data_IF_370722115606
#
_entry.id   IF_370722115606
#
_cell.length_a   1.000
_cell.length_b   1.000
_cell.length_c   1.000
_cell.angle_alpha   90.00
_cell.angle_beta   90.00
_cell.angle_gamma   90.00
#
_symmetry.space_group_name_H-M   'P 1'
#
loop_
_entity.id
_entity.type
_entity.pdbx_description
1 polymer ?
#
# COMPACT_ATOMS: atom_id res chain seq x y z
N UNK A 1 -2.05 -8.78 11.23
CA UNK A 1 -1.61 -9.35 9.68
C UNK A 1 -0.87 -7.67 9.27
N UNK A 2 0.00 -7.88 8.63
CA UNK A 2 0.39 -6.32 8.51
C UNK A 2 0.19 -5.97 6.72
N UNK A 3 0.64 -4.75 6.16
CA UNK A 3 -0.16 -3.96 5.56
C UNK A 3 1.26 -3.12 4.55
N UNK A 4 1.35 -2.68 3.56
CA UNK A 4 2.05 -1.54 3.06
C UNK A 4 1.66 -0.06 4.17
N UNK A 5 2.01 0.68 4.18
CA UNK A 5 2.23 2.36 4.68
C UNK A 5 0.98 2.51 4.19
N UNK A 6 0.32 2.43 3.24
CA UNK A 6 -1.10 2.90 2.73
C UNK A 6 -0.71 2.01 1.45
N UNK A 7 -2.77 1.81 1.50
CA UNK A 7 -3.24 0.69 0.35
C UNK A 7 -4.51 0.55 0.58
N UNK A 8 -5.44 1.42 -0.53
CA UNK A 8 -6.87 1.31 -0.87
C UNK A 8 -7.61 1.25 -1.87
N UNK A 9 -9.07 1.02 -1.65
CA UNK A 9 -9.43 0.69 -3.01
C UNK A 9 -9.61 2.17 -3.86
N UNK A 10 -9.83 1.74 -5.66
CA UNK A 10 -10.32 2.88 -5.97
C UNK A 10 -11.30 2.64 -6.29
N UNK A 11 -12.22 3.62 -5.92
CA UNK A 11 -13.70 3.66 -5.49
C UNK A 11 -13.97 4.16 -7.40
N UNK A 12 -15.60 3.78 -7.76
CA UNK A 12 -15.87 3.57 -8.90
C UNK A 12 -16.32 5.64 -9.54
N UNK A 13 -15.82 5.81 -10.35
CA UNK A 13 -15.12 7.58 -11.38
C UNK A 13 -14.38 8.44 -9.89
N UNK A 14 -13.51 7.40 -9.61
CA UNK A 14 -12.31 8.54 -8.52
C UNK A 14 -11.35 7.68 -9.77
N UNK A 15 -10.57 8.93 -10.14
CA UNK A 15 -9.05 8.85 -10.59
C UNK A 15 -8.41 8.47 -9.59
N UNK A 16 -6.81 7.35 -10.50
CA UNK A 16 -6.01 6.74 -9.27
C UNK A 16 -5.02 7.86 -8.39
N UNK A 17 -4.94 9.26 -8.83
CA UNK A 17 -4.26 9.93 -8.28
C UNK A 17 -4.92 10.70 -7.48
N UNK A 18 -6.50 11.17 -7.04
CA UNK A 18 -7.09 11.55 -6.05
C UNK A 18 -7.46 10.11 -5.31
N UNK A 19 -7.39 8.57 -5.48
CA UNK A 19 -7.94 7.90 -4.73
C UNK A 19 -5.91 7.77 -3.50
N UNK A 20 -5.41 7.97 -4.53
CA UNK A 20 -3.72 7.60 -4.24
C UNK A 20 -3.67 8.58 -2.56
N UNK A 21 -3.76 10.24 -3.63
CA UNK A 21 -3.81 11.22 -2.12
C UNK A 21 -4.85 11.13 -0.70
N UNK A 22 -6.07 10.78 -1.10
CA UNK A 22 -7.04 10.62 0.07
C UNK A 22 -6.47 9.39 0.58
N UNK A 23 -5.88 8.15 0.42
CA UNK A 23 -5.43 7.14 0.91
C UNK A 23 -4.42 7.38 1.72
N UNK A 24 -3.03 8.04 0.99
CA UNK A 24 -2.41 8.78 1.71
C UNK A 24 -2.03 9.96 2.85
N UNK A 25 -3.69 10.41 3.03
CA UNK A 25 -3.93 11.29 3.95
C UNK A 25 -5.02 10.68 4.95
N UNK A 26 -5.73 9.41 4.59
CA UNK A 26 -6.59 8.56 5.47
C UNK A 26 -5.52 7.92 6.57
N UNK A 27 -4.81 7.15 6.07
CA UNK A 27 -3.74 5.91 6.07
C UNK A 27 -2.55 6.16 6.82
N UNK A 28 -1.88 7.68 6.70
CA UNK A 28 -0.51 7.97 7.07
C UNK A 28 -0.70 9.19 7.12
N UNK A 29 -1.88 10.42 7.50
CA UNK A 29 -1.76 11.70 7.89
C UNK A 29 -0.83 12.42 6.42
N UNK A 30 -0.52 11.98 5.31
CA UNK A 30 0.08 13.11 4.62
C UNK A 30 -0.73 13.94 3.65
N UNK A 31 -0.54 15.22 5.00
CA UNK A 31 -1.18 16.89 3.98
C UNK A 31 -1.31 16.42 2.74
N UNK A 32 -2.51 16.42 2.43
CA UNK A 32 -2.80 16.96 0.17
C UNK A 32 -2.19 18.18 0.62
N UNK A 33 -1.72 19.23 0.87
CA UNK A 33 -1.45 19.98 0.94
C UNK A 33 0.39 20.49 0.48
N UNK A 34 0.85 19.29 1.08
CA UNK A 34 1.87 18.84 1.10
C UNK A 34 2.63 18.11 -0.51
N UNK A 35 1.45 17.90 -1.38
CA UNK A 35 1.08 17.10 -2.25
C UNK A 35 2.29 17.40 -3.36
N UNK A 36 2.54 18.61 -3.89
CA UNK A 36 3.01 19.55 -4.76
C UNK A 36 4.68 19.33 -4.28
N UNK A 37 5.17 19.47 -3.26
CA UNK A 37 6.22 19.54 -2.81
C UNK A 37 6.84 18.14 -2.43
N UNK A 38 6.20 17.09 -2.35
CA UNK A 38 6.30 15.77 -2.52
C UNK A 38 6.41 15.25 -3.49
N UNK A 39 6.22 15.63 -4.80
CA UNK A 39 6.22 15.22 -6.43
C UNK A 39 7.48 15.91 -6.51
N UNK A 40 7.75 17.39 -6.23
CA UNK A 40 8.69 18.09 -7.04
C UNK A 40 10.23 17.56 -5.90
N UNK A 41 10.04 17.20 -4.68
CA UNK A 41 11.24 16.40 -4.12
C UNK A 41 11.49 14.77 -4.82
N UNK A 42 11.05 14.45 -6.03
CA UNK A 42 10.87 13.01 -6.25
C UNK A 42 10.63 12.13 -5.00
N UNK A 43 9.24 12.51 -4.40
CA UNK A 43 9.13 12.07 -3.17
C UNK A 43 8.33 10.38 -3.70
N UNK A 44 7.44 11.00 -4.55
CA UNK A 44 6.25 9.93 -4.78
C UNK A 44 6.86 9.86 -6.71
N UNK A 45 6.73 8.49 -6.57
CA UNK A 45 6.85 7.79 -7.84
C UNK A 45 6.03 6.77 -8.17
N UNK A 46 5.38 6.21 -9.41
CA UNK A 46 5.14 4.79 -10.02
C UNK A 46 6.35 4.02 -9.81
N UNK A 47 5.81 3.41 -9.54
CA UNK A 47 6.52 1.74 -9.59
C UNK A 47 6.43 0.80 -10.72
N UNK A 48 5.02 0.24 -10.54
CA UNK A 48 4.54 -0.93 -11.73
C UNK A 48 3.25 -1.10 -11.05
N UNK A 49 2.13 -1.86 -12.35
CA UNK A 49 0.86 -2.30 -12.02
C UNK A 49 1.10 -3.37 -12.73
N UNK A 50 0.13 -4.01 -11.30
CA UNK A 50 0.56 -5.75 -10.95
C UNK A 50 -1.15 -6.08 -11.23
N UNK A 51 -1.04 -7.38 -12.11
CA UNK A 51 -2.28 -7.88 -12.40
C UNK A 51 -2.53 -9.09 -10.97
N UNK A 52 -3.82 -9.26 -10.78
CA UNK A 52 -3.69 -10.26 -9.55
C UNK A 52 -5.13 -11.07 -10.53
N UNK A 53 -4.77 -12.10 -10.53
CA UNK A 53 -6.08 -13.38 -10.79
C UNK A 53 -6.00 -14.20 -9.98
N UNK A 54 -6.73 -14.38 -9.04
CA UNK A 54 -6.56 -16.28 -8.00
C UNK A 54 -8.21 -16.45 -8.08
N UNK A 55 -8.19 -17.53 -7.89
CA UNK A 55 -9.40 -18.17 -7.03
C UNK A 55 -9.43 -18.42 -5.76
N UNK A 56 -10.14 -18.25 -4.85
CA UNK A 56 -10.24 -17.86 -3.33
C UNK A 56 -11.41 -18.81 -3.19
N UNK A 57 -11.46 -19.12 -1.57
CA UNK A 57 -12.45 -20.07 -1.13
C UNK A 57 -12.67 -21.12 -2.08
N UNK A 58 -11.15 -21.69 -2.30
CA UNK A 58 -11.35 -23.16 -2.90
C UNK A 58 -12.16 -24.31 -2.17
N UNK A 59 -12.05 -23.73 -0.71
CA UNK A 59 -12.28 -24.73 0.15
C UNK A 59 -14.37 -25.29 0.51
N UNK A 60 -14.65 -23.88 0.14
CA UNK A 60 -15.77 -23.46 0.50
C UNK A 60 -16.91 -23.89 -0.77
N UNK A 61 -18.30 -24.03 -0.29
CA UNK A 61 -19.02 -24.17 -1.59
C UNK A 61 -19.21 -23.14 -2.79
N UNK A 62 -18.98 -22.05 -2.41
CA UNK A 62 -18.60 -21.10 -3.40
C UNK A 62 -17.60 -20.12 -3.63
N UNK A 63 -16.54 -21.18 -4.72
CA UNK A 63 -15.24 -20.61 -4.93
C UNK A 63 -15.66 -18.88 -5.80
N UNK A 64 -15.03 -18.29 -5.62
CA UNK A 64 -14.62 -17.31 -6.49
C UNK A 64 -14.08 -16.36 -7.59
N UNK A 65 -13.61 -15.99 -8.20
CA UNK A 65 -12.38 -15.19 -9.18
C UNK A 65 -12.34 -13.74 -8.60
N UNK A 66 -11.28 -13.58 -7.82
CA UNK A 66 -10.86 -12.31 -7.80
C UNK A 66 -9.96 -11.78 -8.83
N UNK A 67 -9.94 -10.57 -9.17
CA UNK A 67 -9.67 -10.19 -10.48
C UNK A 67 -9.25 -8.23 -9.95
N UNK A 68 -8.04 -8.52 -9.89
CA UNK A 68 -7.12 -6.39 -9.64
C UNK A 68 -6.43 -6.05 -9.76
N UNK A 69 -6.68 -5.13 -9.86
CA UNK A 69 -5.10 -4.12 -10.34
C UNK A 69 -4.56 -3.26 -9.49
N UNK A 70 -3.68 -3.56 -9.02
CA UNK A 70 -2.49 -2.79 -8.11
C UNK A 70 -1.63 -1.73 -8.53
N UNK A 71 -1.87 -0.75 -8.40
CA UNK A 71 -0.83 0.82 -8.60
C UNK A 71 -0.19 0.84 -7.65
N UNK A 72 1.02 0.02 -7.77
CA UNK A 72 2.07 0.53 -6.66
C UNK A 72 2.96 1.49 -6.89
N UNK A 73 3.17 2.44 -6.14
CA UNK A 73 3.95 3.81 -6.00
C UNK A 73 5.08 3.02 -4.80
N UNK A 74 6.02 4.23 -5.07
CA UNK A 74 7.23 4.51 -4.16
C UNK A 74 7.24 5.45 -3.73
N UNK A 75 7.53 6.00 -2.34
CA UNK A 75 7.22 7.33 -1.40
C UNK A 75 8.52 7.14 -0.70
N UNK A 76 9.16 8.54 -1.35
CA UNK A 76 10.54 8.63 -0.20
C UNK A 76 10.02 10.19 0.55
N UNK A 77 9.63 9.59 2.12
CA UNK A 77 9.37 10.52 3.46
C UNK A 77 10.77 11.03 3.88
N UNK A 78 10.78 12.38 4.44
CA UNK A 78 11.88 13.05 5.53
C UNK A 78 12.12 12.03 6.36
N UNK A 79 13.54 12.64 6.81
CA UNK A 79 14.09 11.75 8.27
C UNK A 79 12.59 12.21 9.23
N UNK A 80 12.18 11.10 10.14
CA UNK A 80 11.59 11.58 11.12
C UNK A 80 10.46 11.86 11.20
N UNK A 81 9.91 11.31 9.81
CA UNK A 81 8.36 11.18 9.44
C UNK A 81 7.70 10.05 10.23
N UNK A 82 6.69 10.59 10.91
CA UNK A 82 5.92 9.46 11.46
C UNK A 82 4.79 9.40 11.48
N UNK A 83 4.12 7.99 10.72
CA UNK A 83 2.53 8.44 9.82
C UNK A 83 1.74 8.74 10.82
N UNK A 84 0.16 9.01 10.90
CA UNK A 84 -0.82 9.16 11.54
C UNK A 84 -2.23 8.79 11.17
N UNK A 85 -2.63 7.70 11.37
CA UNK A 85 -3.91 6.94 11.39
C UNK A 85 -4.72 8.29 11.55
N UNK A 86 -5.87 8.43 10.48
CA UNK A 86 -6.83 9.85 10.96
C UNK A 86 -8.33 8.86 10.92
N UNK A 87 -8.51 8.35 10.31
CA UNK A 87 -9.98 7.76 10.10
C UNK A 87 -9.79 5.98 11.15
N UNK A 88 -9.36 5.11 11.32
CA UNK A 88 -9.17 4.38 12.47
C UNK A 88 -8.60 3.04 11.61
N UNK A 89 -8.50 3.01 10.52
CA UNK A 89 -8.13 1.67 9.95
C UNK A 89 -7.02 1.23 10.15
N UNK A 90 -5.75 1.99 10.56
CA UNK A 90 -4.17 1.22 10.61
C UNK A 90 -4.33 1.47 12.55
N UNK A 91 -3.89 -0.06 13.08
CA UNK A 91 -3.64 -0.07 14.45
C UNK A 91 -2.01 0.54 14.54
N UNK A 92 -1.38 0.40 13.86
CA UNK A 92 0.04 0.47 14.29
C UNK A 92 1.11 0.28 12.82
N UNK A 93 1.96 1.72 13.41
CA UNK A 93 2.88 1.73 12.33
C UNK A 93 4.26 0.60 12.66
N UNK A 94 5.23 0.16 12.12
CA UNK A 94 6.15 -0.43 11.62
C UNK A 94 7.28 0.11 10.80
N UNK A 95 8.18 0.54 10.91
CA UNK A 95 9.17 0.83 9.91
C UNK A 95 10.82 -0.04 9.91
N UNK A 96 10.61 -1.14 8.70
CA UNK A 96 11.55 -2.35 9.45
C UNK A 96 12.79 -1.79 7.51
N UNK A 97 13.80 -2.37 8.14
CA UNK A 97 15.06 -2.40 7.02
C UNK A 97 14.42 -3.69 5.83
N UNK A 98 15.41 -3.63 5.28
CA UNK A 98 15.03 -4.76 3.67
C UNK A 98 15.28 -6.14 4.22
N UNK A 99 16.01 -6.66 5.25
CA UNK A 99 16.57 -7.82 5.96
C UNK A 99 15.01 -8.42 6.53
N UNK A 100 14.16 -7.68 7.38
CA UNK A 100 13.04 -7.89 8.48
C UNK A 100 12.29 -7.62 7.68
N UNK A 101 12.02 -6.73 6.28
CA UNK A 101 11.05 -7.06 5.41
C UNK A 101 10.81 -8.73 5.13
N UNK A 102 12.40 -8.76 4.48
CA UNK A 102 12.52 -10.38 3.75
C UNK A 102 11.43 -11.36 4.79
N UNK A 103 12.85 -11.07 5.75
CA UNK A 103 11.97 -12.47 6.50
C UNK A 103 10.42 -12.56 7.41
N UNK A 104 9.70 -10.92 7.42
CA UNK A 104 8.21 -10.91 7.06
C UNK A 104 7.40 -11.81 6.18
N UNK A 105 8.07 -11.81 5.09
CA UNK A 105 7.40 -12.30 3.75
C UNK A 105 7.33 -13.51 3.83
N UNK A 106 8.58 -14.27 4.06
CA UNK A 106 8.81 -15.50 4.41
C UNK A 106 8.21 -16.37 5.50
N UNK A 107 7.91 -15.14 6.19
CA UNK A 107 6.72 -15.54 7.04
C UNK A 107 4.99 -15.46 7.22
N UNK A 108 5.04 -14.87 6.11
CA UNK A 108 3.57 -14.76 5.70
C UNK A 108 2.68 -14.03 6.52
N UNK A 109 3.53 -12.95 7.11
CA UNK A 109 3.18 -11.67 8.17
C UNK A 109 1.95 -10.38 7.01
N UNK A 110 2.43 -10.31 5.98
CA UNK A 110 1.40 -9.43 5.16
C UNK A 110 0.77 -9.95 4.69
N UNK A 111 -0.51 -9.04 3.94
CA UNK A 111 -1.58 -9.28 3.34
C UNK A 111 -0.46 -9.79 1.69
N UNK A 112 -1.55 -10.67 0.92
CA UNK A 112 -0.82 -11.13 -0.13
C UNK A 112 -0.64 -10.43 -0.94
N UNK A 113 -1.34 -8.90 -1.40
CA UNK A 113 -1.06 -8.25 -2.27
C UNK A 113 0.08 -7.33 -1.56
N UNK A 114 0.21 -6.79 -0.31
CA UNK A 114 1.33 -5.88 0.23
C UNK A 114 3.06 -6.31 0.57
N UNK A 115 2.58 -8.10 0.38
CA UNK A 115 3.89 -8.68 0.15
C UNK A 115 4.48 -8.58 -1.17
N UNK A 116 3.72 -8.91 -2.42
CA UNK A 116 3.63 -8.87 -3.63
C UNK A 116 4.57 -7.60 -3.54
N UNK A 117 3.92 -6.41 -3.75
CA UNK A 117 4.23 -4.87 -4.14
C UNK A 117 5.79 -4.69 -2.93
N UNK A 118 5.57 -5.46 -1.72
CA UNK A 118 6.87 -4.73 -0.99
C UNK A 118 8.48 -6.14 -1.82
N UNK A 119 8.11 -6.92 -1.82
CA UNK A 119 8.96 -7.97 -2.44
C UNK A 119 9.40 -7.00 -4.14
N UNK A 120 9.34 -6.52 -4.73
CA UNK A 120 9.82 -4.88 -5.53
C UNK A 120 10.74 -4.67 -5.04
N UNK A 121 10.92 -4.22 -3.64
CA UNK A 121 12.04 -3.69 -2.69
C UNK A 121 12.83 -4.65 -2.20
N UNK A 122 12.86 -5.67 -2.53
CA UNK A 122 14.15 -6.53 -2.47
C UNK A 122 15.02 -6.77 -3.62
#
# INVERSE_FOLDING_TARGET
MLDNMVAGGLSAGESIEACLWRECWEEAGLDPDNRQQIIDNEGLKPLSVIHIQCIEALTTAWPYLRRERLYAYSLSLPKGFVPVNQDGEVIAYRCVDRKELRQRIDEAALTQDAALVASLWL
#
